data_IF_389863050710
#
_entry.id   IF_389863050710
#
_cell.length_a   1.000
_cell.length_b   1.000
_cell.length_c   1.000
_cell.angle_alpha   90.00
_cell.angle_beta   90.00
_cell.angle_gamma   90.00
#
_symmetry.space_group_name_H-M   'P 1'
#
loop_
_entity.id
_entity.type
_entity.pdbx_description
1 polymer ?
#
# COMPACT_ATOMS: atom_id res chain seq x y z
N UNK A 1 5.77 -4.89 -14.90
CA UNK A 1 5.07 -5.35 -13.99
C UNK A 1 3.63 -5.48 -14.64
N UNK A 2 2.86 -6.59 -14.13
CA UNK A 2 1.20 -7.21 -14.79
C UNK A 2 0.44 -6.36 -13.90
N UNK A 3 -0.76 -5.75 -14.90
CA UNK A 3 -1.59 -4.89 -14.18
C UNK A 3 -2.60 -5.28 -12.85
N UNK A 4 -2.38 -7.00 -12.68
CA UNK A 4 -3.29 -6.96 -11.84
C UNK A 4 -3.13 -6.98 -10.16
N UNK A 5 -1.76 -6.28 -10.10
CA UNK A 5 -1.54 -6.81 -8.78
C UNK A 5 -1.28 -5.24 -8.06
N UNK A 6 -1.60 -4.21 -8.64
CA UNK A 6 -1.47 -3.31 -8.34
C UNK A 6 -3.23 -2.36 -7.51
N UNK A 7 -2.64 -2.34 -6.21
CA UNK A 7 -3.91 -1.40 -5.43
C UNK A 7 -4.18 -0.38 -6.10
N UNK A 8 -5.32 0.47 -7.02
CA UNK A 8 -5.55 1.73 -7.53
C UNK A 8 -6.41 2.10 -6.63
N UNK A 9 -7.58 1.11 -5.84
CA UNK A 9 -8.66 1.94 -5.31
C UNK A 9 -8.52 2.65 -3.83
N UNK A 10 -9.05 3.71 -4.23
CA UNK A 10 -8.76 4.62 -2.47
C UNK A 10 -9.61 3.12 -1.38
N UNK A 11 -10.62 2.98 -1.34
CA UNK A 11 -11.59 2.26 -0.63
C UNK A 11 -10.74 0.76 -0.53
N UNK A 12 -9.49 0.22 -0.81
CA UNK A 12 -9.07 -0.72 -0.72
C UNK A 12 -7.66 -0.17 0.34
N UNK A 13 -7.30 1.18 -0.24
CA UNK A 13 -6.29 1.46 0.91
C UNK A 13 -6.97 1.99 2.12
N UNK A 14 -8.28 2.66 2.05
CA UNK A 14 -8.73 2.74 3.30
C UNK A 14 -9.19 1.98 4.21
N UNK A 15 -9.45 0.41 3.87
CA UNK A 15 -9.89 -1.02 4.68
C UNK A 15 -8.69 -1.69 4.79
N UNK A 16 -7.71 -0.96 4.72
CA UNK A 16 -6.05 -1.45 4.84
C UNK A 16 -5.51 -0.65 6.03
N UNK A 17 -6.07 0.31 5.91
CA UNK A 17 -5.62 1.48 7.18
C UNK A 17 -6.50 0.72 8.40
N UNK A 18 -7.71 0.46 8.23
CA UNK A 18 -8.36 0.15 9.15
C UNK A 18 -8.94 -1.23 9.50
N UNK A 19 -8.52 -2.15 8.92
CA UNK A 19 -8.47 -3.55 9.34
C UNK A 19 -7.19 -3.98 9.27
N UNK A 20 -6.08 -3.40 8.84
CA UNK A 20 -4.96 -4.67 8.25
C UNK A 20 -4.21 -3.85 9.37
N UNK A 21 -3.04 -4.63 9.95
CA UNK A 21 -1.90 -5.06 10.40
C UNK A 21 -1.05 -3.92 10.50
N UNK A 22 -0.61 -3.34 10.98
CA UNK A 22 0.94 -2.15 10.60
C UNK A 22 2.19 -2.72 11.10
N UNK A 23 3.18 -2.70 10.38
CA UNK A 23 4.51 -3.24 11.05
C UNK A 23 5.72 -1.44 10.41
N UNK A 24 5.89 -1.21 11.15
CA UNK A 24 6.94 0.02 10.99
C UNK A 24 8.14 -0.14 11.43
N UNK A 25 9.29 -0.29 10.34
CA UNK A 25 10.58 -0.08 10.59
C UNK A 25 10.94 1.79 10.37
N UNK A 26 12.17 1.66 10.58
CA UNK A 26 13.26 2.64 10.69
C UNK A 26 12.94 3.63 9.35
N UNK A 27 12.75 3.59 8.36
CA UNK A 27 12.55 3.65 7.26
C UNK A 27 11.05 3.25 6.21
N UNK A 28 10.70 2.78 6.72
CA UNK A 28 8.90 2.85 6.06
C UNK A 28 8.35 2.02 6.66
N UNK A 29 6.67 2.27 6.55
CA UNK A 29 5.55 1.40 7.50
C UNK A 29 5.02 0.50 6.04
N UNK A 30 4.54 -0.43 6.77
CA UNK A 30 4.32 -1.60 5.93
C UNK A 30 2.56 -1.88 6.77
N UNK A 31 1.69 -1.80 5.48
CA UNK A 31 0.21 -2.44 5.72
C UNK A 31 0.13 -3.69 5.16
N UNK A 32 -0.77 -4.82 6.07
CA UNK A 32 -0.44 -5.82 5.39
C UNK A 32 -2.44 -6.22 6.20
N UNK A 33 -3.39 -6.30 4.90
CA UNK A 33 -4.51 -6.82 5.29
C UNK A 33 -4.69 -8.22 4.60
N UNK A 34 -4.97 -9.20 4.73
CA UNK A 34 -5.15 -10.06 4.60
C UNK A 34 -6.13 -10.67 3.80
N UNK A 35 -6.57 -11.53 3.18
CA UNK A 35 -7.55 -11.06 1.75
C UNK A 35 -8.29 -12.82 1.24
N UNK A 36 -9.24 -13.05 1.11
CA UNK A 36 -9.70 -14.74 0.80
C UNK A 36 -9.51 -14.42 -0.56
N UNK A 37 -8.11 -13.50 -1.61
CA UNK A 37 -7.73 -13.38 -2.62
C UNK A 37 -7.00 -14.38 -2.51
N UNK A 38 -6.82 -15.39 -4.35
CA UNK A 38 -5.48 -16.43 -4.66
C UNK A 38 -4.54 -15.29 -5.15
N UNK A 39 -4.73 -13.51 -5.06
CA UNK A 39 -3.54 -13.50 -6.05
C UNK A 39 -2.96 -11.80 -4.14
N UNK A 40 -1.96 -11.58 -4.01
CA UNK A 40 -1.25 -10.48 -3.45
C UNK A 40 -1.65 -9.25 -4.19
N UNK A 41 -1.96 -8.07 -3.76
CA UNK A 41 -1.97 -6.65 -4.21
C UNK A 41 -1.30 -5.67 -3.72
N UNK A 42 -0.23 -5.06 -4.46
CA UNK A 42 0.66 -4.15 -3.42
C UNK A 42 0.19 -2.59 -4.12
N UNK A 43 0.13 -1.73 -3.12
CA UNK A 43 -0.36 -0.25 -3.28
C UNK A 43 1.27 0.29 -2.16
N UNK A 44 1.52 1.28 -3.04
CA UNK A 44 2.93 1.93 -2.70
C UNK A 44 2.14 3.56 -2.36
N UNK A 45 2.16 3.43 -0.86
CA UNK A 45 1.71 4.90 -0.80
C UNK A 45 3.26 5.74 -0.21
N UNK A 46 3.28 7.09 -1.08
CA UNK A 46 4.56 7.96 -0.31
C UNK A 46 3.97 9.34 0.02
N UNK A 47 4.17 9.36 1.15
CA UNK A 47 4.43 10.85 1.86
C UNK A 47 4.08 12.23 0.95
N UNK A 48 3.70 13.17 0.44
CA UNK A 48 4.39 14.31 -0.53
C UNK A 48 5.48 14.77 0.39
N UNK A 49 5.67 15.06 1.35
CA UNK A 49 6.81 15.68 2.00
C UNK A 49 8.04 15.12 1.82
N UNK A 50 8.18 13.56 1.61
CA UNK A 50 9.43 13.49 0.75
C UNK A 50 10.64 13.67 -0.05
N UNK A 51 9.71 14.98 -0.92
CA UNK A 51 10.64 15.76 -1.82
C UNK A 51 10.84 15.64 -2.92
N UNK A 52 10.49 16.35 -4.14
CA UNK A 52 10.36 16.49 -5.73
C UNK A 52 10.91 15.98 -6.35
N UNK A 53 9.77 15.76 -7.64
CA UNK A 53 9.80 15.03 -9.12
C UNK A 53 10.93 16.28 -9.32
N UNK A 54 12.03 15.61 -9.36
CA UNK A 54 13.37 15.70 -10.37
C UNK A 54 12.93 15.38 -11.42
N UNK A 55 13.44 16.26 -13.32
CA UNK A 55 12.95 15.70 -14.25
C UNK A 55 13.87 14.63 -14.69
#
# INVERSE_FOLDING_TARGET
MKKNFRVKREKDFKAIFKEGTSFANRKFVVYQLENQKNHFRVGLSVSKKLGKCRH
#
